data_IF_522598789128
#
_entry.id   IF_522598789128
#
_cell.length_a   1.000
_cell.length_b   1.000
_cell.length_c   1.000
_cell.angle_alpha   90.00
_cell.angle_beta   90.00
_cell.angle_gamma   90.00
#
_symmetry.space_group_name_H-M   'P 1'
#
loop_
_entity.id
_entity.type
_entity.pdbx_description
1 polymer ?
#
# COMPACT_ATOMS: atom_id res chain seq x y z
N UNK A 1 -5.85 0.81 -13.46
CA UNK A 1 -6.51 1.96 -12.75
C UNK A 1 -5.46 2.38 -12.00
N UNK A 2 -5.29 3.65 -11.52
CA UNK A 2 -4.14 4.45 -10.68
C UNK A 2 -5.07 4.11 -9.29
N UNK A 3 -4.71 3.63 -8.52
CA UNK A 3 -5.04 3.35 -7.10
C UNK A 3 -4.52 4.51 -5.97
N UNK A 4 -4.79 5.04 -4.88
CA UNK A 4 -3.78 6.02 -4.17
C UNK A 4 -4.27 5.07 -2.47
N UNK A 5 -3.15 4.64 -1.95
CA UNK A 5 -3.79 3.95 -0.50
C UNK A 5 -3.50 5.03 0.77
N UNK A 6 -4.68 5.40 1.36
CA UNK A 6 -4.49 6.11 2.40
C UNK A 6 -4.66 5.31 3.55
N UNK A 7 -4.11 4.98 5.03
CA UNK A 7 -4.11 4.83 5.99
C UNK A 7 -4.17 3.24 5.63
N UNK A 8 -2.21 2.73 5.09
CA UNK A 8 -2.43 1.69 3.98
C UNK A 8 -2.08 0.44 5.43
N UNK A 9 -1.96 1.04 6.60
CA UNK A 9 -1.13 0.05 7.54
C UNK A 9 -0.50 -0.42 6.99
N UNK A 10 -0.52 -2.23 6.59
CA UNK A 10 0.16 -3.48 6.34
C UNK A 10 0.38 -3.69 4.66
N UNK A 11 -0.42 -2.82 4.36
CA UNK A 11 -0.59 -2.90 2.34
C UNK A 11 -1.65 -4.00 2.21
N UNK A 12 -2.56 -4.25 3.22
CA UNK A 12 -3.68 -5.43 2.65
C UNK A 12 -4.45 -5.09 1.30
N UNK A 13 -5.07 -3.34 1.15
CA UNK A 13 -5.46 -3.28 -0.62
C UNK A 13 -4.65 -3.10 -1.44
N UNK A 14 -3.36 -2.49 -0.90
CA UNK A 14 -2.65 -2.05 -2.14
C UNK A 14 -2.02 -3.25 -2.76
N UNK A 15 -1.63 -5.06 -2.00
CA UNK A 15 -1.74 -6.41 -2.24
C UNK A 15 -3.15 -6.76 -3.39
N UNK A 16 -4.10 -6.51 -2.78
CA UNK A 16 -5.29 -6.80 -3.66
C UNK A 16 -5.36 -5.64 -5.02
N UNK A 17 -4.76 -4.46 -4.34
CA UNK A 17 -4.61 -3.50 -6.01
C UNK A 17 -3.81 -4.41 -7.27
N UNK A 18 -2.86 -4.85 -6.75
CA UNK A 18 -2.03 -5.16 -7.68
C UNK A 18 -2.53 -6.92 -8.04
N UNK A 19 -3.15 -7.86 -7.66
CA UNK A 19 -4.01 -8.84 -7.93
C UNK A 19 -5.01 -8.34 -8.69
N UNK A 20 -5.47 -7.04 -8.80
CA UNK A 20 -6.61 -6.67 -9.34
C UNK A 20 -5.98 -6.12 -10.95
N UNK A 21 -4.49 -5.98 -11.16
CA UNK A 21 -3.51 -5.72 -12.25
C UNK A 21 -3.88 -3.98 -12.01
N UNK A 22 -3.84 -3.21 -10.77
CA UNK A 22 -3.97 -1.72 -10.84
C UNK A 22 -2.71 -1.30 -10.63
N UNK A 23 -2.36 -0.15 -10.75
CA UNK A 23 -1.42 0.18 -10.18
C UNK A 23 -1.31 1.52 -8.91
N UNK A 24 -0.86 0.79 -8.04
CA UNK A 24 -0.59 2.02 -6.66
C UNK A 24 0.48 3.09 -7.19
N UNK A 25 -0.32 4.22 -6.89
CA UNK A 25 0.40 5.56 -7.48
C UNK A 25 1.22 6.05 -5.94
N UNK A 26 0.74 5.98 -4.28
CA UNK A 26 1.69 6.37 -3.19
C UNK A 26 1.22 5.58 -2.40
N UNK A 27 1.54 5.37 -1.32
CA UNK A 27 1.01 4.79 -0.13
C UNK A 27 1.19 6.12 1.24
N UNK A 28 0.19 5.51 2.07
CA UNK A 28 0.57 7.19 3.30
C UNK A 28 -0.36 6.32 4.05
N UNK A 29 0.44 6.55 5.35
CA UNK A 29 0.37 5.77 7.09
C UNK A 29 1.28 5.85 8.06
N UNK A 30 1.01 6.75 9.13
CA UNK A 30 1.69 7.11 9.67
C UNK A 30 2.23 6.60 10.88
N UNK A 31 1.66 5.13 10.86
CA UNK A 31 2.80 4.05 12.14
C UNK A 31 3.78 3.83 11.28
N UNK A 32 5.05 4.11 11.91
CA UNK A 32 6.35 3.77 11.98
C UNK A 32 6.50 2.28 11.65
N UNK A 33 6.00 0.91 12.29
CA UNK A 33 5.92 0.01 12.38
C UNK A 33 5.22 -0.63 10.91
N UNK A 34 4.11 -0.29 10.45
CA UNK A 34 3.67 -0.46 9.37
C UNK A 34 4.06 0.43 8.26
N UNK A 35 5.25 1.82 8.08
CA UNK A 35 5.91 1.95 6.89
C UNK A 35 7.10 1.20 6.97
N UNK A 36 7.71 0.19 7.68
CA UNK A 36 8.85 -0.57 7.91
C UNK A 36 8.42 -1.66 6.63
N UNK A 37 7.47 -1.98 7.15
CA UNK A 37 6.26 -3.16 6.34
C UNK A 37 6.24 -3.13 4.86
N UNK A 38 6.08 -1.70 4.91
CA UNK A 38 5.53 -1.33 3.53
C UNK A 38 6.83 -1.78 2.49
N UNK A 39 7.90 -0.58 3.14
CA UNK A 39 8.60 -0.58 2.25
C UNK A 39 9.63 -1.70 2.04
N UNK A 40 9.51 -2.73 2.85
CA UNK A 40 9.83 -3.93 2.64
C UNK A 40 9.33 -4.97 1.50
N UNK A 41 7.52 -4.97 1.06
CA UNK A 41 7.35 -5.54 0.50
C UNK A 41 6.71 -4.84 -1.14
N UNK A 42 6.72 -3.69 -1.19
CA UNK A 42 6.04 -2.59 -1.67
C UNK A 42 7.12 -1.82 -2.30
#
# INVERSE_FOLDING_TARGET
MVHASLFTGIGGFDLAAEWMGWTNSFQCEIDPFCQKVLAKNF
#
